data_IF_770787718450
#
_entry.id   IF_770787718450
#
_cell.length_a   1.000
_cell.length_b   1.000
_cell.length_c   1.000
_cell.angle_alpha   90.00
_cell.angle_beta   90.00
_cell.angle_gamma   90.00
#
_symmetry.space_group_name_H-M   'P 1'
#
loop_
_entity.id
_entity.type
_entity.pdbx_description
1 polymer ?
#
# COMPACT_ATOMS: atom_id res chain seq x y z
N UNK A 1 -9.28 -10.91 -9.80
CA UNK A 1 -7.77 -11.74 -10.52
C UNK A 1 -6.81 -11.18 -10.51
N UNK A 2 -5.99 -12.17 -9.65
CA UNK A 2 -4.85 -11.84 -9.05
C UNK A 2 -3.48 -11.24 -10.24
N UNK A 3 -2.98 -10.02 -9.93
CA UNK A 3 -2.11 -9.70 -11.04
C UNK A 3 -0.99 -8.84 -10.88
N UNK A 4 0.50 -8.73 -11.51
CA UNK A 4 1.55 -8.30 -10.92
C UNK A 4 1.29 -7.18 -11.77
N UNK A 5 1.90 -5.89 -10.66
CA UNK A 5 1.81 -4.73 -11.15
C UNK A 5 3.16 -3.92 -10.89
N UNK A 6 3.48 -3.24 -11.41
CA UNK A 6 4.42 -2.04 -10.81
C UNK A 6 4.07 -0.51 -10.32
N UNK A 7 4.61 -0.43 -8.99
CA UNK A 7 3.92 0.56 -8.04
C UNK A 7 5.16 1.61 -8.77
N UNK A 8 4.47 2.87 -9.11
CA UNK A 8 4.65 4.01 -9.59
C UNK A 8 4.89 5.39 -8.73
N UNK A 9 3.98 5.31 -7.61
CA UNK A 9 3.70 6.34 -6.36
C UNK A 9 3.18 5.44 -5.39
N UNK A 10 3.70 6.83 -4.16
CA UNK A 10 3.24 5.98 -3.18
C UNK A 10 2.65 7.31 -2.40
N UNK A 11 1.68 7.57 -2.02
CA UNK A 11 0.70 8.73 -1.54
C UNK A 11 1.02 8.51 0.27
N UNK A 12 0.87 7.76 1.18
CA UNK A 12 1.04 7.50 2.59
C UNK A 12 1.83 6.02 2.87
N UNK A 13 1.26 5.60 4.19
CA UNK A 13 2.06 4.58 5.17
C UNK A 13 0.87 3.35 4.11
N UNK A 14 0.13 3.31 3.39
CA UNK A 14 -0.58 2.19 3.18
C UNK A 14 -1.71 2.38 1.95
N UNK A 15 -1.34 3.48 1.24
CA UNK A 15 -1.80 4.00 -0.21
C UNK A 15 -0.97 3.85 -0.55
N UNK A 16 -1.25 3.03 -2.02
CA UNK A 16 0.16 2.96 -3.48
C UNK A 16 -0.95 3.43 -4.54
N UNK A 17 -0.15 3.63 -5.71
CA UNK A 17 -0.30 3.73 -7.54
C UNK A 17 0.08 2.94 -8.00
N UNK A 18 -0.65 2.14 -8.66
CA UNK A 18 0.38 1.29 -9.95
C UNK A 18 -0.16 1.89 -11.32
N UNK A 19 1.07 1.03 -12.26
CA UNK A 19 1.13 1.22 -13.09
C UNK A 19 -0.18 1.04 -14.82
N UNK A 20 -1.11 0.10 -13.60
CA UNK A 20 -2.14 -0.54 -14.26
C UNK A 20 -3.66 0.24 -14.20
N UNK A 21 -3.64 0.67 -12.75
CA UNK A 21 -5.35 0.97 -12.20
C UNK A 21 -5.21 2.90 -12.07
N UNK A 22 -5.70 3.30 -12.59
CA UNK A 22 -6.34 4.68 -12.47
C UNK A 22 -6.78 5.16 -11.39
N UNK A 23 -7.42 4.18 -10.04
CA UNK A 23 -7.56 4.27 -8.80
C UNK A 23 -6.15 3.59 -8.14
N UNK A 24 -6.52 4.79 -6.93
CA UNK A 24 -5.29 4.20 -5.70
C UNK A 24 -5.59 2.92 -5.23
N UNK A 25 -5.13 2.45 -4.74
CA UNK A 25 -4.85 1.06 -3.78
C UNK A 25 -4.34 1.28 -2.62
N UNK A 26 -5.38 0.70 -1.72
CA UNK A 26 -5.51 0.80 0.03
C UNK A 26 -4.89 -0.74 0.69
N UNK A 27 -3.12 -0.95 0.78
CA UNK A 27 -3.02 -2.29 1.66
C UNK A 27 -3.97 -2.67 2.38
N UNK A 28 -4.50 -3.98 2.27
CA UNK A 28 -5.55 -4.45 3.41
C UNK A 28 -4.78 -4.96 4.53
N UNK A 29 -5.30 -5.06 6.16
CA UNK A 29 -4.76 -5.32 6.80
C UNK A 29 -3.28 -4.35 7.56
N UNK A 30 -3.62 -2.89 7.01
CA UNK A 30 -2.49 -1.75 7.88
C UNK A 30 -3.16 -0.72 8.13
N UNK A 31 -3.85 0.11 8.91
CA UNK A 31 -3.25 1.39 8.95
C UNK A 31 -2.71 2.09 9.71
N UNK A 32 -2.36 3.42 8.28
CA UNK A 32 -0.83 3.97 8.82
C UNK A 32 -0.98 5.36 8.96
N UNK A 33 -0.85 6.02 10.12
CA UNK A 33 -0.95 7.43 10.43
C UNK A 33 -0.99 8.27 8.89
N UNK A 34 -2.19 9.51 9.07
CA UNK A 34 -2.37 10.23 7.72
C UNK A 34 -1.25 11.28 7.88
N UNK A 35 -1.72 11.89 6.97
CA UNK A 35 -0.95 13.32 6.61
C UNK A 35 -1.23 14.30 7.67
N UNK A 36 -0.08 14.80 8.90
CA UNK A 36 -0.10 15.49 9.63
C UNK A 36 -0.25 14.99 11.10
N UNK A 37 -0.25 13.65 11.13
CA UNK A 37 -0.28 12.74 12.28
C UNK A 37 1.39 12.46 12.86
N UNK A 38 1.68 12.28 13.50
CA UNK A 38 2.72 11.90 14.00
C UNK A 38 3.16 10.28 13.26
N UNK A 39 4.75 10.20 13.02
CA UNK A 39 4.86 8.76 12.01
C UNK A 39 4.45 8.58 10.33
N UNK A 40 3.91 9.56 10.28
CA UNK A 40 3.46 9.50 8.79
C UNK A 40 4.44 9.77 7.87
N UNK A 41 5.43 10.49 8.10
CA UNK A 41 6.58 10.71 6.84
C UNK A 41 7.72 9.64 7.46
N UNK A 42 7.50 9.03 8.68
CA UNK A 42 8.51 7.50 8.43
C UNK A 42 7.24 6.34 7.98
N UNK A 43 6.11 6.17 8.24
CA UNK A 43 5.33 5.09 7.20
C UNK A 43 5.34 5.19 5.86
N UNK A 44 5.35 6.47 5.04
CA UNK A 44 5.88 6.88 4.24
C UNK A 44 6.90 5.94 3.42
N UNK A 45 8.03 6.55 4.04
CA UNK A 45 9.53 6.71 3.79
C UNK A 45 9.76 5.20 3.60
N UNK A 46 9.01 4.11 4.78
CA UNK A 46 9.16 2.74 5.00
C UNK A 46 8.79 2.00 3.82
N UNK A 47 7.09 2.48 3.43
CA UNK A 47 6.64 2.07 2.16
C UNK A 47 7.46 2.09 0.45
N UNK A 48 7.68 3.48 0.65
CA UNK A 48 8.45 4.27 -0.61
C UNK A 48 9.56 3.04 -0.53
N UNK A 49 10.60 2.87 0.42
CA UNK A 49 12.04 2.36 0.14
C UNK A 49 11.85 0.58 -0.36
N UNK A 50 10.31 0.28 0.62
CA UNK A 50 10.26 -1.27 0.17
C UNK A 50 9.12 -1.32 -0.90
N UNK A 51 8.69 -0.32 -1.97
CA UNK A 51 7.63 -0.61 -3.24
C UNK A 51 7.60 0.25 -4.36
N UNK A 52 8.43 1.32 -3.90
CA UNK A 52 8.68 2.40 -5.16
C UNK A 52 9.44 1.56 -6.31
N UNK A 53 9.07 1.44 -7.68
CA UNK A 53 9.20 0.80 -8.70
C UNK A 53 9.83 -0.35 -8.67
N UNK A 54 9.09 -1.10 -7.73
CA UNK A 54 8.82 -2.56 -7.82
C UNK A 54 7.60 -2.81 -8.24
N UNK A 55 8.20 -4.51 -8.54
CA UNK A 55 7.03 -5.18 -9.18
C UNK A 55 5.85 -6.46 -7.98
N UNK A 56 4.85 -5.62 -7.51
CA UNK A 56 4.27 -6.20 -6.45
C UNK A 56 3.06 -6.97 -7.43
N UNK A 57 2.92 -8.17 -6.32
CA UNK A 57 1.33 -8.61 -6.75
C UNK A 57 0.37 -8.22 -6.09
N UNK A 58 -0.94 -7.52 -6.40
CA UNK A 58 -1.80 -7.40 -6.03
C UNK A 58 -3.03 -8.10 -6.76
N UNK A 59 -3.73 -8.25 -5.37
CA UNK A 59 -5.17 -9.30 -4.77
C UNK A 59 -6.68 -8.21 -4.40
N UNK A 60 -7.11 -8.08 -5.17
CA UNK A 60 -8.11 -7.11 -4.46
C UNK A 60 -9.19 -7.65 -3.65
N UNK A 61 -9.70 -7.27 -2.51
CA UNK A 61 -10.42 -7.82 -1.60
C UNK A 61 -11.87 -7.10 -1.88
N UNK A 62 -11.66 -5.55 -1.46
CA UNK A 62 -12.82 -4.80 -1.45
C UNK A 62 -12.67 -3.60 -2.13
N UNK A 63 -13.65 -2.58 -2.61
CA UNK A 63 -13.82 -1.57 -2.48
C UNK A 63 -14.20 -1.16 -1.22
N UNK A 64 -13.62 0.38 -0.91
CA UNK A 64 -14.02 0.95 0.24
C UNK A 64 -15.03 1.88 -0.23
N UNK A 65 -15.63 2.97 0.89
CA UNK A 65 -16.93 3.96 0.47
C UNK A 65 -16.38 5.13 -0.44
N UNK A 66 -15.05 4.99 -0.26
CA UNK A 66 -14.48 6.34 -1.43
C UNK A 66 -14.17 5.67 -3.30
N UNK A 67 -14.29 4.23 -3.05
CA UNK A 67 -14.28 3.74 -4.60
C UNK A 67 -13.09 3.45 -4.87
N UNK A 68 -11.93 3.39 -3.56
CA UNK A 68 -10.32 2.82 -3.96
C UNK A 68 -10.89 0.76 -3.38
N UNK A 69 -9.56 0.46 -4.15
CA UNK A 69 -9.29 -0.80 -4.41
C UNK A 69 -8.69 -1.31 -3.10
N UNK A 70 -9.22 -1.77 -1.84
CA UNK A 70 -8.89 -2.48 -1.19
C UNK A 70 -8.02 -3.73 -1.69
N UNK A 71 -6.86 -4.17 -1.42
CA UNK A 71 -6.05 -5.50 -2.20
C UNK A 71 -4.85 -5.74 -0.67
N UNK A 72 -4.96 -7.03 -1.11
CA UNK A 72 -3.47 -7.77 -0.25
C UNK A 72 -2.45 -7.49 -1.12
N UNK A 73 -1.56 -7.14 -0.93
CA UNK A 73 -0.29 -6.74 -1.95
C UNK A 73 1.05 -7.39 -1.18
N UNK A 74 1.70 -8.11 -1.84
CA UNK A 74 3.34 -8.96 -1.76
C UNK A 74 3.85 -8.25 -2.75
N UNK A 75 5.07 -8.59 -2.05
CA UNK A 75 6.22 -8.00 -2.78
C UNK A 75 6.93 -9.25 -2.88
N UNK A 76 7.13 -10.49 -3.96
CA UNK A 76 7.31 -11.57 -3.93
C UNK A 76 6.48 -12.68 -3.70
N UNK A 77 6.97 -13.20 -2.42
CA UNK A 77 6.37 -13.88 -1.36
C UNK A 77 5.73 -13.51 0.02
N UNK A 78 6.12 -11.87 0.24
CA UNK A 78 6.11 -11.24 1.53
C UNK A 78 4.77 -10.71 1.60
N UNK A 79 3.58 -10.52 2.38
CA UNK A 79 3.07 -9.65 2.31
C UNK A 79 3.15 -8.01 2.73
N UNK A 80 2.96 -7.15 2.35
CA UNK A 80 3.16 -5.65 2.60
C UNK A 80 3.13 -5.52 4.00
N UNK A 81 1.65 -5.77 3.97
CA UNK A 81 1.08 -5.08 5.59
C UNK A 81 2.00 -5.92 6.35
N UNK A 82 2.12 -7.49 6.70
CA UNK A 82 3.02 -7.87 7.60
C UNK A 82 4.37 -6.92 7.70
N UNK A 83 5.00 -5.99 6.71
CA UNK A 83 6.25 -5.22 6.33
C UNK A 83 5.89 -4.21 7.28
N UNK A 84 4.82 -3.58 7.11
CA UNK A 84 4.70 -2.34 7.38
C UNK A 84 4.02 -2.35 8.86
N UNK A 85 3.80 -3.66 9.78
CA UNK A 85 3.19 -3.76 10.98
C UNK A 85 3.53 -2.55 12.02
N UNK A 86 4.78 -2.46 12.41
CA UNK A 86 5.30 -1.52 12.75
C UNK A 86 5.51 0.13 12.84
N UNK A 87 4.47 0.33 11.49
CA UNK A 87 4.56 1.84 11.27
C UNK A 87 2.54 2.03 11.27
N UNK A 88 2.18 0.77 11.88
CA UNK A 88 0.30 1.39 12.26
C UNK A 88 0.44 2.43 13.14
N UNK A 89 -0.96 3.12 12.86
CA UNK A 89 -1.29 4.55 14.26
C UNK A 89 -1.30 3.23 15.50
N UNK A 90 -0.66 4.05 16.52
CA UNK A 90 -0.90 3.77 18.02
C UNK A 90 -2.42 3.90 18.47
#
# INVERSE_FOLDING_TARGET
MVRKETVTKIIDGDTIETSVREKRIRIEGIDTPEKGQPGYSEAKKALNQLLKDEKVTVTPVATDVYGRTVAKVKKGNRLVSTLMKKHQKK
#
